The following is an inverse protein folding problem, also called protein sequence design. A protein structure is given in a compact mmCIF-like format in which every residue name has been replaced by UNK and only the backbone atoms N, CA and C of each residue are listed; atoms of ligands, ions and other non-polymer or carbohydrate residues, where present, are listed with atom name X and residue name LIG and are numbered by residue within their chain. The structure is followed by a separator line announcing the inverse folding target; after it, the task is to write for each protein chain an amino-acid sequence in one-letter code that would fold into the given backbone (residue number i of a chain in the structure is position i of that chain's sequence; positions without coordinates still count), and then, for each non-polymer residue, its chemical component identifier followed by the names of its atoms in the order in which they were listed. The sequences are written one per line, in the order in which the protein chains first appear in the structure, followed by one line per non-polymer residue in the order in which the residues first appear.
data_IF_778912916885
#
_entry.id   IF_778912916885
#
_cell.length_a   1.000
_cell.length_b   1.000
_cell.length_c   1.000
_cell.angle_alpha   90.00
_cell.angle_beta   90.00
_cell.angle_gamma   90.00
#
_symmetry.space_group_name_H-M   'P 1'
#
loop_
_entity.id
_entity.type
_entity.pdbx_description
1 polymer ?
#
# COMPACT_ATOMS: atom_id res chain seq x y z
N UNK A 1 -4.02 -16.11 -29.03
CA UNK A 1 -3.22 -14.97 -28.05
C UNK A 1 -3.07 -15.19 -26.44
N UNK A 2 -2.09 -16.10 -25.84
CA UNK A 2 -1.79 -16.12 -24.80
C UNK A 2 -2.25 -14.58 -24.30
N UNK A 3 -3.43 -14.72 -23.28
CA UNK A 3 -3.20 -13.20 -22.19
C UNK A 3 -2.19 -13.50 -21.62
N UNK A 4 -1.11 -13.42 -21.64
CA UNK A 4 -0.04 -13.08 -20.66
C UNK A 4 -0.52 -12.40 -19.09
N UNK A 5 -0.20 -13.49 -17.97
CA UNK A 5 -0.38 -13.21 -16.71
C UNK A 5 -0.18 -11.85 -16.24
N UNK A 6 -1.41 -10.78 -16.24
CA UNK A 6 -0.94 -9.57 -15.69
C UNK A 6 -0.18 -9.42 -14.50
N UNK A 7 0.67 -9.39 -14.29
CA UNK A 7 1.32 -9.56 -13.08
C UNK A 7 0.90 -8.65 -12.07
N UNK A 8 0.17 -9.10 -11.28
CA UNK A 8 -0.19 -7.98 -10.19
C UNK A 8 0.45 -8.27 -8.61
N UNK A 9 0.75 -7.25 -8.16
CA UNK A 9 1.06 -6.93 -6.90
C UNK A 9 0.75 -6.24 -5.95
N UNK A 10 0.12 -6.66 -4.65
CA UNK A 10 0.12 -5.82 -3.66
C UNK A 10 0.69 -4.82 -3.33
N UNK A 11 0.51 -3.67 -2.20
CA UNK A 11 1.61 -2.57 -2.12
C UNK A 11 1.80 -3.10 -0.60
N UNK A 12 0.90 -3.66 -0.08
CA UNK A 12 1.47 -4.18 0.90
C UNK A 12 0.47 -5.17 1.96
N UNK A 13 -0.18 -6.18 1.29
CA UNK A 13 -1.02 -6.90 1.87
C UNK A 13 -0.53 -7.74 3.24
N UNK A 14 0.30 -8.12 3.85
CA UNK A 14 0.50 -8.46 5.01
C UNK A 14 0.03 -7.40 6.02
N UNK A 15 0.37 -6.27 6.03
CA UNK A 15 0.12 -5.12 6.93
C UNK A 15 -1.56 -4.81 7.32
N UNK A 16 -2.27 -5.20 6.27
CA UNK A 16 -3.94 -5.23 5.97
C UNK A 16 -4.30 -5.92 6.70
N UNK A 17 -3.77 -7.36 6.20
CA UNK A 17 -4.11 -8.77 7.13
C UNK A 17 -3.61 -8.82 8.92
N UNK A 18 -2.52 -7.56 9.06
CA UNK A 18 -2.48 -7.66 11.02
C UNK A 18 -2.87 -6.97 11.42
N UNK A 19 -3.80 -5.72 10.74
CA UNK A 19 -4.65 -4.76 11.15
C UNK A 19 -5.69 -5.84 11.23
N UNK A 20 -6.44 -6.24 10.40
CA UNK A 20 -7.55 -6.59 10.29
C UNK A 20 -7.87 -8.01 11.88
N UNK A 21 -6.88 -8.20 11.86
CA UNK A 21 -6.32 -9.12 12.85
C UNK A 21 -7.09 -8.80 14.58
N UNK A 22 -5.93 -7.29 14.58
CA UNK A 22 -6.15 -6.22 15.89
C UNK A 22 -7.73 -6.05 15.80
N UNK A 23 -7.99 -5.80 14.86
CA UNK A 23 -9.24 -5.19 14.66
C UNK A 23 -10.43 -6.09 15.31
N UNK A 24 -10.25 -7.15 15.19
CA UNK A 24 -11.52 -9.09 15.25
C UNK A 24 -10.75 -8.97 16.85
N UNK A 25 -9.49 -8.91 17.42
CA UNK A 25 -9.72 -9.52 18.91
C UNK A 25 -10.23 -8.16 19.62
N UNK A 26 -9.73 -6.62 19.13
CA UNK A 26 -10.77 -5.49 19.89
C UNK A 26 -12.06 -5.78 19.71
N UNK A 27 -13.11 -6.13 18.72
CA UNK A 27 -14.19 -6.08 18.91
C UNK A 27 -14.28 -7.44 19.91
N UNK A 28 -14.06 -8.17 19.86
CA UNK A 28 -14.47 -9.47 20.70
C UNK A 28 -14.00 -8.63 22.24
N UNK A 29 -13.14 -8.83 22.66
CA UNK A 29 -12.85 -8.04 23.51
C UNK A 29 -13.78 -7.12 24.31
N UNK A 30 -13.86 -5.88 23.48
CA UNK A 30 -15.35 -5.24 23.52
C UNK A 30 -16.09 -5.81 24.12
N UNK A 31 -16.88 -6.94 22.83
CA UNK A 31 -18.13 -7.67 23.15
C UNK A 31 -18.00 -8.27 24.66
N UNK A 32 -16.63 -8.92 25.25
CA UNK A 32 -16.72 -9.23 26.23
C UNK A 32 -16.61 -8.62 27.51
N UNK A 33 -16.51 -7.28 27.40
CA UNK A 33 -16.58 -6.35 28.45
C UNK A 33 -17.75 -5.76 28.45
N UNK A 34 -18.66 -5.80 27.59
CA UNK A 34 -20.09 -4.97 27.65
C UNK A 34 -21.43 -5.74 28.11
N UNK A 35 -20.63 -7.22 28.80
CA UNK A 35 -21.46 -8.24 29.58
C UNK A 35 -21.19 -8.72 30.75
N UNK A 36 -20.05 -7.25 31.43
CA UNK A 36 -19.55 -7.41 32.60
C UNK A 36 -19.72 -5.69 33.21
N UNK A 37 -20.13 -4.86 32.40
CA UNK A 37 -19.44 -3.46 32.87
C UNK A 37 -20.89 -2.81 32.60
N UNK A 38 -21.16 -1.98 33.97
CA UNK A 38 -22.70 -1.10 33.96
C UNK A 38 -22.15 0.11 32.74
N UNK A 39 -23.17 0.88 31.76
CA UNK A 39 -22.99 1.63 30.68
C UNK A 39 -23.27 3.46 31.81
N UNK A 40 -23.52 3.13 32.47
CA UNK A 40 -23.38 4.46 32.98
C UNK A 40 -22.30 5.32 33.80
N UNK A 41 -21.16 4.79 33.63
CA UNK A 41 -19.73 5.02 33.66
C UNK A 41 -19.22 5.24 32.59
N UNK A 42 -18.03 6.42 32.51
CA UNK A 42 -17.75 7.04 31.36
C UNK A 42 -16.16 6.10 31.20
N UNK A 43 -16.51 4.94 31.55
CA UNK A 43 -15.07 4.21 30.86
C UNK A 43 -15.20 3.40 30.12
N UNK A 44 -16.95 2.16 29.73
CA UNK A 44 -16.96 1.72 28.67
C UNK A 44 -16.83 2.69 27.14
N UNK A 45 -17.20 4.39 27.23
CA UNK A 45 -17.31 4.94 26.18
C UNK A 45 -15.94 5.21 25.62
N UNK A 46 -14.72 5.23 26.64
CA UNK A 46 -13.42 5.15 26.65
C UNK A 46 -12.70 3.58 25.91
N UNK A 47 -13.15 2.91 26.51
CA UNK A 47 -12.58 1.43 26.13
C UNK A 47 -13.18 1.21 24.78
N UNK A 48 -14.60 1.66 24.20
CA UNK A 48 -14.95 2.21 22.85
C UNK A 48 -14.47 2.56 21.62
N UNK A 49 -14.04 3.56 21.99
CA UNK A 49 -12.90 4.44 21.57
C UNK A 49 -11.70 4.09 21.00
N UNK A 50 -10.88 3.01 22.09
CA UNK A 50 -9.51 2.66 21.88
C UNK A 50 -9.44 1.32 21.46
N UNK A 51 -10.68 0.51 21.66
CA UNK A 51 -10.38 -1.05 21.11
C UNK A 51 -11.39 -1.14 19.46
N UNK A 52 -12.45 -0.10 19.45
CA UNK A 52 -13.02 -0.30 17.92
C UNK A 52 -12.64 1.03 17.02
N UNK A 53 -13.05 2.14 17.74
CA UNK A 53 -13.18 3.37 16.48
C UNK A 53 -11.54 3.24 16.13
N UNK A 54 -10.70 3.34 17.00
CA UNK A 54 -9.44 3.54 16.80
C UNK A 54 -8.69 2.82 15.73
N UNK A 55 -8.55 1.38 15.76
CA UNK A 55 -8.70 0.86 14.64
C UNK A 55 -9.45 0.69 13.48
N UNK A 56 -10.58 0.95 13.70
CA UNK A 56 -11.48 0.80 12.36
C UNK A 56 -10.75 1.97 11.70
N UNK A 57 -10.82 3.07 12.32
CA UNK A 57 -9.91 4.53 11.55
C UNK A 57 -8.54 3.87 10.45
N UNK A 58 -7.29 2.96 11.75
CA UNK A 58 -6.34 2.90 10.97
C UNK A 58 -6.60 1.32 10.07
N UNK A 59 -7.41 0.71 9.98
CA UNK A 59 -7.79 -0.56 8.90
C UNK A 59 -8.11 0.59 7.86
N UNK A 60 -9.24 1.03 7.86
CA UNK A 60 -10.13 1.61 6.69
C UNK A 60 -8.65 2.91 5.67
N UNK A 61 -7.42 3.08 6.71
CA UNK A 61 -6.78 3.90 6.34
C UNK A 61 -5.41 2.90 5.82
N UNK A 62 -5.12 2.08 6.00
CA UNK A 62 -4.65 0.69 5.85
C UNK A 62 -5.18 -0.34 4.11
N UNK A 63 -6.28 -0.50 4.39
CA UNK A 63 -6.87 -0.62 3.11
C UNK A 63 -6.91 0.37 2.26
N UNK A 64 -6.84 2.07 2.46
CA UNK A 64 -7.09 2.64 1.39
C UNK A 64 -5.75 2.88 0.40
N UNK A 65 -4.36 2.97 1.62
CA UNK A 65 -3.23 2.87 1.08
C UNK A 65 -2.45 1.44 0.77
N UNK A 66 -2.79 0.86 1.80
CA UNK A 66 -1.65 -0.82 0.92
C UNK A 66 -2.34 -1.64 0.23
N UNK A 67 -4.13 -2.00 0.23
CA UNK A 67 -4.72 -2.89 -0.55
C UNK A 67 -4.97 -2.39 -2.01
N UNK A 68 -3.99 -1.45 -2.46
CA UNK A 68 -4.15 -1.20 -3.59
C UNK A 68 -3.44 -2.00 -4.56
N UNK A 69 -3.67 -2.67 -5.80
CA UNK A 69 -2.82 -3.29 -6.77
C UNK A 69 -1.99 -2.69 -7.33
N UNK A 70 -0.90 -3.02 -8.14
CA UNK A 70 -0.41 -2.70 -9.00
C UNK A 70 0.08 -4.05 -10.48
N UNK A 71 -0.34 -3.18 -11.04
CA UNK A 71 -0.16 -3.76 -12.30
C UNK A 71 0.82 -3.21 -13.17
N UNK A 72 1.84 -4.54 -13.51
CA UNK A 72 3.13 -3.97 -14.54
C UNK A 72 3.31 -4.64 -15.73
N UNK A 73 2.91 -3.80 -16.75
CA UNK A 73 3.05 -4.60 -18.40
C UNK A 73 3.92 -3.40 -19.29
N UNK A 74 3.77 -3.68 -20.33
CA UNK A 74 4.69 -3.55 -21.70
C UNK A 74 3.85 -1.68 -22.02
N UNK A 75 2.83 -1.05 -21.28
CA UNK A 75 2.17 0.03 -21.56
C UNK A 75 2.99 0.97 -20.41
N UNK A 76 2.94 0.04 -18.90
CA UNK A 76 3.33 1.39 -18.22
C UNK A 76 2.99 0.68 -16.22
N UNK A 77 2.87 1.30 -15.57
CA UNK A 77 2.27 0.61 -14.41
C UNK A 77 1.08 1.49 -14.03
N UNK A 78 -0.24 0.41 -13.82
CA UNK A 78 -1.17 0.94 -12.86
C UNK A 78 -1.35 0.59 -11.49
N UNK A 79 -2.26 1.67 -11.00
CA UNK A 79 -2.71 1.73 -9.31
C UNK A 79 -3.96 1.52 -9.17
N UNK A 80 -4.33 -0.09 -9.28
CA UNK A 80 -6.34 -0.11 -8.68
C UNK A 80 -6.17 -0.32 -7.22
N UNK A 81 -7.66 0.42 -7.18
CA UNK A 81 -7.91 -0.05 -5.73
C UNK A 81 -9.62 -0.34 -5.93
N UNK A 82 -9.81 -2.17 -5.33
CA UNK A 82 -10.83 -3.02 -5.42
C UNK A 82 -11.06 -2.92 -7.28
N UNK A 83 -10.61 -3.08 -8.05
CA UNK A 83 -10.89 -2.96 -9.47
C UNK A 83 -10.63 -1.31 -10.25
N UNK A 84 -11.04 -0.74 -9.08
CA UNK A 84 -11.02 0.85 -9.50
C UNK A 84 -9.55 1.51 -10.41
N UNK A 85 -9.24 1.60 -11.34
CA UNK A 85 -8.07 2.75 -11.86
C UNK A 85 -7.88 3.76 -11.02
N UNK A 86 -6.82 4.13 -9.99
CA UNK A 86 -6.66 5.08 -9.43
C UNK A 86 -5.15 5.69 -9.86
N UNK A 87 -4.62 5.62 -10.34
CA UNK A 87 -3.21 6.00 -11.13
C UNK A 87 -2.74 5.28 -12.44
N UNK A 88 -2.35 5.89 -13.58
CA UNK A 88 -1.13 4.83 -14.08
C UNK A 88 -0.01 6.27 -14.75
N UNK A 89 0.69 5.41 -14.44
CA UNK A 89 1.88 6.21 -15.45
C UNK A 89 2.78 5.38 -17.01
N UNK A 90 2.64 6.04 -17.58
CA UNK A 90 3.43 4.91 -19.08
C UNK A 90 4.61 4.98 -18.61
N UNK A 91 5.17 4.19 -19.39
CA UNK A 91 6.64 4.29 -19.42
C UNK A 91 7.56 5.62 -19.75
N UNK A 92 7.11 5.49 -21.10
CA UNK A 92 7.62 6.68 -21.36
C UNK A 92 7.37 8.32 -20.73
N UNK A 93 6.70 8.76 -19.56
CA UNK A 93 6.59 9.40 -18.63
C UNK A 93 7.45 9.31 -17.20
N UNK A 94 7.88 8.03 -17.27
CA UNK A 94 8.72 7.64 -16.02
C UNK A 94 10.15 8.26 -16.10
N UNK A 95 10.38 9.30 -15.36
CA UNK A 95 11.73 9.90 -15.16
C UNK A 95 12.53 9.02 -14.02
N UNK A 96 12.21 8.89 -13.05
CA UNK A 96 13.34 8.12 -12.55
C UNK A 96 12.42 6.70 -11.57
N UNK A 97 13.04 5.82 -11.38
CA UNK A 97 12.49 4.76 -10.31
C UNK A 97 13.74 4.34 -8.88
N UNK A 98 13.40 4.50 -8.03
CA UNK A 98 14.66 4.43 -7.19
C UNK A 98 13.69 4.00 -5.72
N UNK A 99 14.55 2.85 -4.95
CA UNK A 99 14.16 2.56 -3.58
C UNK A 99 14.57 3.41 -2.45
N UNK A 100 13.37 4.12 -1.67
CA UNK A 100 13.62 4.91 -0.76
C UNK A 100 13.19 3.93 0.38
N UNK A 101 14.24 3.91 1.56
CA UNK A 101 13.91 3.22 3.22
C UNK A 101 14.79 2.05 2.62
N UNK A 102 15.57 1.45 3.25
CA UNK A 102 16.78 0.46 3.35
C UNK A 102 15.91 -0.45 4.06
N UNK A 103 15.32 -0.57 4.80
CA UNK A 103 14.73 -1.55 5.98
C UNK A 103 13.60 -2.25 5.44
N UNK A 104 12.70 -1.30 5.07
CA UNK A 104 11.54 -1.83 4.14
C UNK A 104 11.47 -1.90 2.74
N UNK A 105 12.54 -1.24 1.87
CA UNK A 105 12.81 -1.52 0.56
C UNK A 105 11.73 -1.05 -0.34
N UNK A 106 10.82 0.10 -0.48
CA UNK A 106 9.86 0.31 -1.15
C UNK A 106 10.81 1.07 -2.47
N UNK A 107 10.25 0.59 -3.68
CA UNK A 107 10.18 1.25 -5.08
C UNK A 107 9.19 2.32 -5.44
N UNK A 108 9.49 3.41 -5.52
CA UNK A 108 9.06 4.70 -6.09
C UNK A 108 9.13 4.63 -7.91
N UNK A 109 8.35 4.82 -8.65
CA UNK A 109 8.09 5.02 -9.91
C UNK A 109 7.82 6.14 -10.30
N UNK A 110 8.19 6.94 -10.68
CA UNK A 110 7.57 8.32 -10.38
C UNK A 110 7.95 9.42 -11.97
N UNK A 111 6.78 10.42 -12.22
CA UNK A 111 6.98 11.26 -13.34
C UNK A 111 7.73 12.43 -12.99
N UNK A 112 8.55 12.66 -12.13
CA UNK A 112 9.52 13.58 -11.79
C UNK A 112 10.74 13.01 -11.00
N UNK A 113 11.80 13.79 -11.78
CA UNK A 113 12.60 13.47 -10.12
C UNK A 113 12.43 13.47 -8.63
N UNK A 114 12.69 12.27 -8.10
CA UNK A 114 12.17 12.18 -6.67
C UNK A 114 13.50 12.80 -5.67
N UNK A 115 14.81 13.16 -5.90
CA UNK A 115 15.81 13.42 -5.20
C UNK A 115 15.47 13.35 -4.02
N UNK A 116 15.46 14.73 -2.97
CA UNK A 116 15.57 14.80 -1.70
C UNK A 116 14.17 14.84 -0.89
N UNK A 117 13.18 14.10 -1.87
CA UNK A 117 11.70 14.01 -1.35
C UNK A 117 11.80 12.81 -0.50
N UNK A 118 11.10 13.24 0.58
CA UNK A 118 11.02 12.41 2.21
C UNK A 118 9.23 11.31 1.55
N UNK A 119 9.67 10.29 2.37
CA UNK A 119 8.88 9.13 2.39
C UNK A 119 7.55 9.20 1.96
N UNK A 120 7.19 10.42 2.86
CA UNK A 120 5.42 11.15 3.24
C UNK A 120 5.35 11.12 1.72
N UNK A 121 6.38 12.54 1.49
CA UNK A 121 5.97 13.30 -0.19
C UNK A 121 5.95 12.31 -1.19
N UNK A 122 6.65 11.55 -1.60
CA UNK A 122 6.27 10.66 -2.63
C UNK A 122 5.60 9.60 -2.40
N UNK A 123 4.72 8.81 -1.63
CA UNK A 123 3.37 8.42 -1.13
C UNK A 123 2.23 9.30 -1.68
N UNK A 124 2.32 10.62 -1.06
CA UNK A 124 1.30 11.34 -1.15
C UNK A 124 0.84 12.04 -2.81
N UNK A 125 2.20 12.41 -3.24
CA UNK A 125 2.54 12.64 -4.91
C UNK A 125 1.13 12.01 -5.66
N UNK A 126 0.71 12.40 -6.61
CA UNK A 126 0.47 12.03 -7.67
C UNK A 126 0.73 11.66 -8.71
N UNK A 127 2.04 12.09 -9.05
CA UNK A 127 3.59 11.98 -9.89
C UNK A 127 4.21 10.03 -9.70
N UNK A 128 3.98 9.75 -8.81
CA UNK A 128 4.20 8.45 -8.49
C UNK A 128 3.80 7.37 -8.02
N UNK A 129 4.09 6.08 -8.18
CA UNK A 129 3.36 4.83 -7.96
C UNK A 129 4.82 4.09 -7.07
N UNK A 130 4.17 3.44 -5.94
CA UNK A 130 5.15 2.86 -5.28
C UNK A 130 4.43 1.54 -4.62
N UNK A 131 5.46 0.45 -4.71
CA UNK A 131 5.46 -0.76 -3.77
C UNK A 131 6.49 -1.27 -3.48
N UNK A 132 6.21 -2.52 -2.54
CA UNK A 132 7.58 -3.03 -1.60
C UNK A 132 7.95 -4.24 -2.88
N UNK A 133 9.57 -3.81 -2.44
CA UNK A 133 10.72 -4.28 -3.34
C UNK A 133 10.67 -6.03 -3.14
N UNK A 134 10.33 -6.71 -4.16
CA UNK A 134 9.99 -8.06 -3.71
C UNK A 134 10.85 -8.86 -4.98
N UNK A 135 11.82 -10.12 -5.25
CA UNK A 135 12.56 -10.30 -6.08
C UNK A 135 11.41 -10.11 -7.47
N UNK A 136 10.68 -10.84 -7.30
CA UNK A 136 9.59 -11.11 -8.45
C UNK A 136 9.19 -9.80 -8.89
N UNK A 137 8.40 -8.78 -7.85
CA UNK A 137 8.57 -7.40 -8.68
C UNK A 137 10.26 -6.49 -9.23
N UNK A 138 11.04 -6.65 -8.90
CA UNK A 138 12.09 -6.31 -9.53
C UNK A 138 12.42 -7.78 -11.22
N UNK A 139 11.91 -8.02 -11.20
CA UNK A 139 12.36 -9.02 -12.12
C UNK A 139 10.76 -8.38 -13.34
N UNK A 140 10.05 -8.08 -12.34
CA UNK A 140 9.15 -7.94 -13.47
C UNK A 140 9.49 -6.73 -14.30
N UNK A 141 10.36 -5.38 -13.19
CA UNK A 141 10.29 -4.65 -13.73
C UNK A 141 11.52 -4.62 -14.93
N UNK A 142 12.43 -5.33 -14.79
CA UNK A 142 13.60 -5.71 -15.29
C UNK A 142 12.94 -5.99 -16.78
N UNK A 143 11.64 -7.15 -16.27
CA UNK A 143 11.38 -7.30 -17.96
C UNK A 143 10.37 -6.42 -18.68
N UNK A 144 9.43 -5.76 -18.03
CA UNK A 144 8.49 -4.70 -18.84
C UNK A 144 9.69 -3.37 -18.69
N UNK A 145 10.31 -2.72 -17.94
CA UNK A 145 10.86 -1.22 -18.00
C UNK A 145 11.65 -1.23 -19.04
N UNK A 146 11.43 -0.54 -20.28
CA UNK A 146 12.34 0.06 -21.52
C UNK A 146 13.44 0.53 -21.32
N UNK A 147 13.79 1.45 -20.56
CA UNK A 147 14.62 2.28 -19.85
C UNK A 147 15.74 1.88 -19.04
N UNK A 148 16.31 1.05 -18.97
CA UNK A 148 17.36 -0.03 -18.11
C UNK A 148 18.20 0.65 -17.42
N UNK A 149 18.51 1.70 -18.25
CA UNK A 149 19.45 3.05 -17.10
C UNK A 149 18.93 3.22 -15.80
N UNK A 150 17.28 3.69 -15.42
CA UNK A 150 16.20 3.56 -14.73
C UNK A 150 16.55 2.80 -13.78
N UNK A 151 17.05 1.31 -13.77
CA UNK A 151 16.78 0.06 -13.14
C UNK A 151 18.33 0.10 -12.56
N UNK A 152 18.88 0.60 -12.48
CA UNK A 152 21.08 0.36 -12.55
C UNK A 152 20.86 0.60 -10.83
N UNK A 153 19.64 1.57 -10.02
CA UNK A 153 19.75 1.35 -8.57
C UNK A 153 18.70 0.68 -8.17
N UNK A 154 18.35 -0.38 -8.17
CA UNK A 154 17.58 -1.41 -7.70
C UNK A 154 17.81 -2.62 -7.29
#
# INVERSE_FOLDING_TARGET
MKKEKENEFYVFLPLVIYITIILIIGIVMFVVFLNKYDWNEIFPYILLAMLILLPICIFIWGICTMACKITINEMGVTRRLFGVKKRFIAWKEVKEIRIKNPIAGWIFISKKSLGNWGISRCRLSRATIYLMSTSKVIETLKKYCPQKELLQNL
#
